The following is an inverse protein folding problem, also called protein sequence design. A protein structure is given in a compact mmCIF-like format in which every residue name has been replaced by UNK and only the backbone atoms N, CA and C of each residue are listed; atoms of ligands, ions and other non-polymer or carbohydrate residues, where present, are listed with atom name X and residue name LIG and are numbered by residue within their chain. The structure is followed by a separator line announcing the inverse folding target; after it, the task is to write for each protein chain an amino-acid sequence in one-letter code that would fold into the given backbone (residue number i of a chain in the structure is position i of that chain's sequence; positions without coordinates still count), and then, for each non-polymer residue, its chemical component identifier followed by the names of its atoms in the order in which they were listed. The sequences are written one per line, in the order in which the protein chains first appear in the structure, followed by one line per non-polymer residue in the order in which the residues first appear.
data_IF_789660126030
#
_entry.id   IF_789660126030
#
_cell.length_a   1.000
_cell.length_b   1.000
_cell.length_c   1.000
_cell.angle_alpha   90.00
_cell.angle_beta   90.00
_cell.angle_gamma   90.00
#
_symmetry.space_group_name_H-M   'P 1'
#
loop_
_entity.id
_entity.type
_entity.pdbx_description
1 polymer ?
#
# COMPACT_ATOMS: atom_id res chain seq x y z
N UNK A 1 -22.85 3.55 7.35
CA UNK A 1 -22.33 5.18 7.78
C UNK A 1 -21.43 5.56 8.57
N UNK A 2 -20.80 6.92 8.20
CA UNK A 2 -19.85 7.25 9.06
C UNK A 2 -20.65 7.81 10.23
N UNK A 3 -19.74 7.40 11.95
CA UNK A 3 -21.03 7.88 12.70
C UNK A 3 -20.54 9.39 13.19
N UNK A 4 -20.94 9.68 14.21
CA UNK A 4 -21.07 10.87 14.55
C UNK A 4 -20.12 11.70 15.03
N UNK A 5 -18.93 10.58 14.62
CA UNK A 5 -17.28 11.22 14.93
C UNK A 5 -16.87 11.10 13.51
N UNK A 6 -17.37 11.15 12.42
CA UNK A 6 -17.00 10.85 10.96
C UNK A 6 -16.13 9.22 10.81
N UNK A 7 -15.74 8.64 11.96
CA UNK A 7 -15.42 7.61 11.55
C UNK A 7 -16.17 6.19 11.04
N UNK A 8 -15.12 5.92 9.98
CA UNK A 8 -16.01 4.83 9.42
C UNK A 8 -15.91 3.39 9.95
N UNK A 9 -16.88 2.17 10.50
CA UNK A 9 -16.67 1.32 11.42
C UNK A 9 -16.86 0.17 10.62
N UNK A 10 -17.89 0.84 9.34
CA UNK A 10 -18.34 -1.04 8.86
C UNK A 10 -18.40 -0.26 7.37
N UNK A 11 -17.95 -2.02 6.34
CA UNK A 11 -17.47 -1.49 4.93
C UNK A 11 -18.92 -2.41 4.18
N UNK A 12 -19.29 -2.03 2.69
CA UNK A 12 -20.02 -3.23 2.37
C UNK A 12 -19.18 -4.04 1.41
N UNK A 13 -19.64 -5.09 1.37
CA UNK A 13 -18.97 -6.29 0.46
C UNK A 13 -20.05 -7.20 -0.36
N UNK A 14 -19.93 -6.91 -1.42
CA UNK A 14 -20.79 -8.00 -2.01
C UNK A 14 -20.03 -9.12 -2.12
N UNK A 15 -20.14 -10.70 -1.29
CA UNK A 15 -19.40 -11.43 -2.13
C UNK A 15 -19.11 -11.92 -3.75
N UNK A 16 -18.26 -12.80 -4.33
CA UNK A 16 -18.23 -12.94 -5.56
C UNK A 16 -18.29 -12.17 -6.42
N UNK A 17 -17.82 -10.39 -5.96
CA UNK A 17 -18.16 -9.55 -7.34
C UNK A 17 -16.97 -10.10 -8.36
N UNK A 18 -17.20 -9.40 -9.46
CA UNK A 18 -16.07 -9.48 -10.24
C UNK A 18 -14.94 -8.60 -9.98
N UNK A 19 -13.88 -8.75 -9.63
CA UNK A 19 -12.64 -8.16 -9.66
C UNK A 19 -12.45 -6.69 -10.65
N UNK A 20 -12.47 -5.68 -9.82
CA UNK A 20 -12.04 -4.49 -10.66
C UNK A 20 -10.81 -4.05 -10.80
N UNK A 21 -10.53 -5.05 -12.30
CA UNK A 21 -8.79 -4.89 -12.59
C UNK A 21 -8.31 -3.90 -13.66
N UNK A 22 -8.15 -2.55 -13.64
CA UNK A 22 -7.54 -1.43 -15.12
C UNK A 22 -6.33 -2.52 -15.25
N UNK A 23 -5.84 -2.78 -17.03
CA UNK A 23 -5.21 -3.95 -17.78
C UNK A 23 -4.47 -2.85 -18.31
N UNK A 24 -4.71 -1.29 -18.33
CA UNK A 24 -3.89 -0.11 -19.01
C UNK A 24 -4.58 1.21 -18.47
N UNK A 25 -3.87 2.10 -19.32
CA UNK A 25 -4.63 3.40 -19.38
C UNK A 25 -5.71 3.22 -19.77
N UNK A 26 -6.17 3.21 -20.61
CA UNK A 26 -7.25 2.91 -21.82
C UNK A 26 -8.30 2.71 -20.81
N UNK A 27 -8.12 1.32 -20.22
CA UNK A 27 -9.90 0.76 -19.74
C UNK A 27 -9.87 1.57 -18.31
N UNK A 28 -9.35 2.69 -17.65
CA UNK A 28 -9.37 3.21 -16.97
C UNK A 28 -10.68 3.95 -16.13
N UNK A 29 -11.24 5.10 -17.56
CA UNK A 29 -12.91 4.93 -17.54
C UNK A 29 -13.82 3.36 -17.42
N UNK A 30 -13.48 2.91 -18.11
CA UNK A 30 -14.68 1.75 -17.65
C UNK A 30 -14.40 0.72 -16.96
N UNK A 31 -13.39 0.67 -15.87
CA UNK A 31 -13.62 0.13 -14.57
C UNK A 31 -14.06 1.43 -13.67
N UNK A 32 -13.42 2.17 -13.75
CA UNK A 32 -14.69 3.51 -13.00
C UNK A 32 -16.00 3.33 -13.12
N UNK A 33 -16.71 3.49 -13.95
CA UNK A 33 -17.73 3.31 -14.62
C UNK A 33 -18.62 1.95 -14.27
N UNK A 34 -18.09 1.34 -14.34
CA UNK A 34 -17.97 -0.58 -14.14
C UNK A 34 -18.16 -0.19 -12.19
N UNK A 35 -17.72 0.23 -11.66
CA UNK A 35 -17.51 0.50 -9.99
C UNK A 35 -18.57 1.39 -9.60
N UNK A 36 -18.92 2.23 -10.34
CA UNK A 36 -19.81 3.23 -9.95
C UNK A 36 -20.99 3.09 -10.49
N UNK A 37 -21.18 2.09 -11.44
CA UNK A 37 -22.67 1.73 -12.03
C UNK A 37 -24.16 2.03 -10.93
N UNK A 38 -23.89 0.95 -9.57
CA UNK A 38 -25.08 1.16 -8.89
C UNK A 38 -24.16 2.14 -7.65
N UNK A 39 -25.39 2.45 -6.90
CA UNK A 39 -25.13 3.35 -5.59
C UNK A 39 -25.06 2.63 -4.62
N UNK A 40 -24.76 3.44 -3.46
CA UNK A 40 -24.51 2.56 -2.00
C UNK A 40 -25.52 2.06 -1.36
N UNK A 41 -27.03 2.62 -1.97
CA UNK A 41 -28.10 1.86 -1.40
C UNK A 41 -28.24 0.88 -2.32
N UNK A 42 -28.10 0.95 -3.53
CA UNK A 42 -28.62 -0.75 -4.39
C UNK A 42 -27.62 -1.97 -4.01
N UNK A 43 -26.24 -1.42 -3.26
CA UNK A 43 -25.29 -2.37 -3.02
C UNK A 43 -25.67 -2.93 -1.78
N UNK A 44 -26.23 -1.88 -0.87
CA UNK A 44 -26.67 -1.84 0.54
C UNK A 44 -27.98 -3.05 0.46
N UNK A 45 -28.95 -3.30 -0.26
CA UNK A 45 -30.16 -3.79 -0.28
C UNK A 45 -30.24 -5.13 -1.19
N UNK A 46 -28.65 -5.48 -1.76
CA UNK A 46 -28.34 -6.86 -2.28
C UNK A 46 -28.75 -7.91 -0.87
N UNK A 47 -29.06 -9.24 -1.25
CA UNK A 47 -29.20 -10.13 -0.35
C UNK A 47 -27.79 -10.42 -0.39
N UNK A 48 -26.32 -10.61 -1.08
CA UNK A 48 -25.33 -11.27 -1.22
C UNK A 48 -24.08 -10.09 -0.26
N UNK A 49 -24.85 -8.74 0.26
CA UNK A 49 -23.80 -7.84 0.58
C UNK A 49 -24.16 -8.55 1.84
N UNK A 50 -22.78 -7.85 2.67
CA UNK A 50 -22.80 -8.26 4.12
C UNK A 50 -21.94 -7.03 4.29
N UNK A 51 -22.53 -6.23 5.88
CA UNK A 51 -21.35 -5.30 6.71
C UNK A 51 -20.51 -6.56 7.02
N UNK A 52 -19.01 -5.71 6.57
CA UNK A 52 -17.72 -5.72 6.73
C UNK A 52 -17.26 -5.20 8.10
N UNK A 53 -17.33 -4.87 9.38
CA UNK A 53 -16.38 -4.54 10.44
C UNK A 53 -15.46 -4.33 10.50
N UNK A 54 -14.71 -2.96 10.88
CA UNK A 54 -13.47 -2.66 10.50
C UNK A 54 -12.11 -3.63 11.37
N UNK A 55 -12.58 -4.04 12.91
CA UNK A 55 -11.83 -4.74 13.60
C UNK A 55 -11.59 -6.64 12.64
N UNK A 56 -12.28 -6.98 11.53
CA UNK A 56 -11.62 -7.80 10.35
C UNK A 56 -10.50 -7.41 9.39
N UNK A 57 -10.74 -6.18 9.21
CA UNK A 57 -10.12 -5.77 7.99
C UNK A 57 -8.82 -4.79 8.52
N UNK A 58 -7.66 -5.98 9.18
CA UNK A 58 -5.97 -5.49 9.69
C UNK A 58 -5.91 -4.45 9.19
N UNK A 59 -5.61 -4.00 7.59
CA UNK A 59 -4.75 -3.45 6.67
C UNK A 59 -5.48 -2.06 7.58
N UNK A 60 -6.38 -1.98 7.22
CA UNK A 60 -7.19 -0.28 7.76
C UNK A 60 -6.90 0.10 9.16
N UNK A 61 -6.06 -0.69 10.13
CA UNK A 61 -5.70 -0.28 11.83
C UNK A 61 -4.44 -0.53 11.45
N UNK A 62 -3.68 -1.17 11.18
CA UNK A 62 -2.08 -1.33 11.28
C UNK A 62 -1.68 -0.76 9.86
N UNK A 63 -1.72 -0.84 8.65
CA UNK A 63 -1.44 -0.17 7.46
C UNK A 63 -1.23 1.65 7.39
N UNK A 64 -0.26 2.23 7.20
CA UNK A 64 -0.48 3.89 7.37
C UNK A 64 -1.40 4.20 6.61
N UNK A 65 -1.31 3.52 5.43
CA UNK A 65 -2.29 3.80 4.19
C UNK A 65 -3.51 3.60 4.38
N UNK A 66 -3.62 2.35 5.18
CA UNK A 66 -5.48 2.18 5.55
C UNK A 66 -6.01 3.11 7.09
N UNK A 67 -4.90 3.46 7.83
CA UNK A 67 -5.26 4.14 8.69
C UNK A 67 -5.52 6.08 7.95
N UNK A 68 -4.67 6.67 7.10
CA UNK A 68 -4.78 7.59 6.28
C UNK A 68 -6.11 7.56 5.49
N UNK A 69 -6.89 6.00 4.65
CA UNK A 69 -8.02 5.79 4.09
C UNK A 69 -9.01 5.76 5.09
N UNK A 70 -9.13 5.72 6.34
CA UNK A 70 -10.09 5.54 7.14
C UNK A 70 -10.36 6.79 7.99
N UNK A 71 -9.09 7.88 7.94
CA UNK A 71 -9.82 9.28 8.08
C UNK A 71 -9.84 9.95 7.22
N UNK A 72 -9.49 9.98 5.96
CA UNK A 72 -10.02 10.95 5.08
C UNK A 72 -11.45 10.57 5.04
N UNK A 73 -12.04 12.00 4.94
CA UNK A 73 -13.36 12.26 4.86
C UNK A 73 -14.19 12.26 3.34
N UNK A 74 -14.86 12.24 2.80
CA UNK A 74 -15.08 12.28 1.37
C UNK A 74 -14.77 11.16 0.50
N UNK A 75 -14.97 10.98 -1.08
CA UNK A 75 -14.74 10.66 -1.44
C UNK A 75 -12.98 10.06 -1.73
N UNK A 76 -13.24 8.43 -1.78
CA UNK A 76 -11.57 7.87 -1.89
C UNK A 76 -11.37 6.37 -2.30
N UNK A 77 -10.15 6.63 -2.92
CA UNK A 77 -10.22 4.97 -2.99
C UNK A 77 -8.77 4.59 -3.10
N UNK A 78 -8.70 3.39 -2.60
CA UNK A 78 -7.27 2.17 -2.73
C UNK A 78 -7.38 1.34 -3.94
N UNK A 79 -6.06 1.60 -4.44
CA UNK A 79 -5.65 0.70 -5.46
C UNK A 79 -4.41 0.19 -5.15
N UNK A 80 -4.20 -1.00 -5.79
CA UNK A 80 -2.97 -2.00 -5.54
C UNK A 80 -2.72 -2.63 -6.96
N UNK A 81 -1.63 -2.33 -7.19
CA UNK A 81 -0.98 -3.16 -8.31
C UNK A 81 -1.36 -4.98 -8.59
N UNK A 82 -1.62 -5.57 -9.62
CA UNK A 82 -2.20 -6.61 -9.65
C UNK A 82 -1.20 -7.36 -11.00
N UNK A 83 -0.82 -8.52 -10.73
CA UNK A 83 -0.93 -9.31 -10.00
C UNK A 83 -0.15 -8.77 -8.51
N UNK A 84 -0.89 -8.64 -7.36
CA UNK A 84 -0.24 -8.28 -6.00
C UNK A 84 1.00 -8.77 -5.71
N UNK A 85 2.01 -10.25 -5.98
CA UNK A 85 2.87 -10.36 -5.33
C UNK A 85 4.02 -10.07 -6.69
N UNK A 86 4.14 -9.41 -7.96
CA UNK A 86 5.03 -8.43 -8.31
C UNK A 86 4.52 -7.07 -8.72
N UNK A 87 3.91 -6.73 -8.75
CA UNK A 87 2.88 -5.20 -8.83
C UNK A 87 3.24 -4.61 -7.49
N UNK A 88 4.52 -3.92 -7.27
CA UNK A 88 4.93 -3.06 -5.99
C UNK A 88 3.93 -1.16 -5.57
N UNK A 89 2.65 -1.42 -6.38
CA UNK A 89 1.87 -0.10 -6.45
C UNK A 89 0.90 -0.24 -5.64
N UNK A 90 1.06 0.74 -4.52
CA UNK A 90 -0.62 1.03 -3.76
C UNK A 90 -0.93 2.73 -4.05
N UNK A 91 -1.92 3.08 -4.09
CA UNK A 91 -2.55 4.20 -4.39
C UNK A 91 -3.75 4.69 -3.72
N UNK A 92 -4.20 5.32 -2.38
CA UNK A 92 -4.66 5.90 -1.51
C UNK A 92 -4.90 6.72 -1.77
N UNK A 93 -6.19 7.34 -2.45
CA UNK A 93 -6.72 9.06 -2.89
C UNK A 93 -7.78 9.08 -2.07
N UNK A 94 -7.52 10.84 -1.91
CA UNK A 94 -9.02 11.61 -1.52
C UNK A 94 -9.34 12.58 -2.75
N UNK A 95 -10.32 12.52 -2.88
CA UNK A 95 -11.08 14.05 -3.93
C UNK A 95 -11.00 14.96 -3.04
N UNK A 96 -10.32 15.61 -3.12
CA UNK A 96 -10.27 17.21 -3.00
C UNK A 96 -11.52 18.12 -2.86
N UNK A 97 -12.48 17.55 -3.74
CA UNK A 97 -13.73 18.42 -4.27
C UNK A 97 -14.71 17.28 -4.17
N UNK A 98 -16.32 17.55 -3.97
CA UNK A 98 -17.23 16.37 -3.78
C UNK A 98 -17.17 15.88 -5.51
N UNK A 99 -17.25 14.31 -5.47
CA UNK A 99 -17.00 13.46 -6.57
C UNK A 99 -18.67 12.27 -5.78
N UNK A 100 -19.82 13.17 -6.34
CA UNK A 100 -20.86 12.16 -6.30
C UNK A 100 -20.76 10.58 -6.84
N UNK A 101 -20.93 9.90 -5.65
CA UNK A 101 -20.12 8.25 -6.63
C UNK A 101 -18.73 7.96 -6.60
N UNK A 102 -17.79 9.12 -6.62
CA UNK A 102 -16.99 8.26 -6.79
C UNK A 102 -15.99 8.09 -8.05
N UNK A 103 -16.50 8.60 -8.97
CA UNK A 103 -15.81 8.02 -10.56
C UNK A 103 -14.30 8.68 -10.57
N UNK A 104 -14.30 9.71 -10.52
CA UNK A 104 -13.63 10.48 -10.73
C UNK A 104 -12.32 10.31 -9.92
N UNK A 105 -12.40 10.00 -8.23
CA UNK A 105 -12.13 9.44 -8.06
C UNK A 105 -10.96 8.06 -7.88
N UNK A 106 -12.16 7.53 -8.37
CA UNK A 106 -11.38 6.39 -8.78
C UNK A 106 -10.32 6.11 -10.16
N UNK A 107 -10.86 6.65 -11.07
CA UNK A 107 -10.06 6.93 -12.31
C UNK A 107 -8.90 7.46 -11.74
N UNK A 108 -8.60 8.61 -11.29
CA UNK A 108 -7.59 9.44 -10.29
C UNK A 108 -6.74 8.22 -9.46
N UNK A 109 -7.51 7.23 -9.05
CA UNK A 109 -5.95 6.28 -8.40
C UNK A 109 -5.60 5.60 -9.19
N UNK A 110 -6.57 4.99 -10.42
CA UNK A 110 -6.01 3.89 -11.53
C UNK A 110 -5.26 4.90 -12.10
N UNK A 111 -5.33 5.95 -12.75
CA UNK A 111 -4.29 6.51 -13.29
C UNK A 111 -3.21 6.78 -12.77
N UNK A 112 -3.08 7.44 -11.65
CA UNK A 112 -1.94 7.47 -10.47
C UNK A 112 -1.18 5.82 -10.50
N UNK A 113 -2.04 4.94 -10.75
CA UNK A 113 -1.54 3.60 -10.04
C UNK A 113 -0.58 3.37 -11.60
N UNK A 114 -1.22 3.68 -12.86
CA UNK A 114 -0.22 3.13 -13.95
C UNK A 114 1.13 4.11 -14.19
N UNK A 115 0.72 5.25 -13.85
CA UNK A 115 1.82 6.29 -13.36
C UNK A 115 2.83 5.63 -12.67
N UNK A 116 2.71 5.42 -11.75
CA UNK A 116 4.04 4.51 -10.68
C UNK A 116 4.39 3.20 -11.44
N UNK A 117 3.63 2.36 -11.82
CA UNK A 117 3.49 1.47 -12.80
C UNK A 117 4.67 1.91 -13.78
N UNK A 118 4.43 2.74 -14.51
CA UNK A 118 5.27 3.14 -15.85
C UNK A 118 6.39 3.58 -15.43
N UNK A 119 6.61 4.58 -13.97
CA UNK A 119 8.24 4.85 -13.47
C UNK A 119 8.93 3.38 -12.96
N UNK A 120 8.63 2.34 -12.66
CA UNK A 120 9.34 1.27 -12.26
C UNK A 120 9.40 0.30 -13.91
N UNK A 121 9.00 0.84 -14.83
CA UNK A 121 8.87 -0.35 -16.10
C UNK A 121 8.38 -1.34 -15.91
N UNK A 122 7.16 -1.61 -15.56
CA UNK A 122 5.87 -2.72 -14.99
C UNK A 122 4.83 -2.64 -15.78
N UNK A 123 4.40 -1.70 -16.76
CA UNK A 123 3.41 -1.26 -17.36
C UNK A 123 2.85 -2.89 -18.15
N UNK A 124 3.60 -3.09 -18.79
CA UNK A 124 3.39 -4.89 -19.95
C UNK A 124 3.28 -6.01 -18.89
N UNK A 125 3.33 -6.05 -17.80
CA UNK A 125 3.09 -7.01 -16.89
C UNK A 125 1.83 -7.02 -15.70
N UNK A 126 1.91 -5.58 -15.22
CA UNK A 126 1.26 -5.40 -14.08
C UNK A 126 -0.32 -4.64 -14.65
N UNK A 127 -1.51 -4.46 -13.57
CA UNK A 127 -2.60 -3.58 -13.77
C UNK A 127 -2.63 -3.15 -12.68
N UNK A 128 -3.72 -2.14 -12.79
CA UNK A 128 -4.01 -1.62 -11.51
C UNK A 128 -5.37 -2.17 -10.76
N UNK A 129 -5.71 -2.80 -9.59
CA UNK A 129 -6.62 -2.86 -9.15
C UNK A 129 -7.65 -2.48 -7.97
N UNK A 130 -8.83 -1.74 -8.23
CA UNK A 130 -9.40 -1.29 -7.46
C UNK A 130 -10.28 -2.39 -6.03
N UNK A 131 -9.47 -1.85 -4.86
CA UNK A 131 -9.46 -2.68 -3.47
C UNK A 131 -10.93 -2.10 -2.77
N UNK A 132 -10.82 -0.62 -2.81
CA UNK A 132 -12.19 -0.05 -2.31
C UNK A 132 -12.12 1.51 -2.49
N UNK A 133 -13.58 1.85 -2.42
CA UNK A 133 -14.50 3.22 -3.03
C UNK A 133 -15.13 3.87 -1.48
N UNK A 134 -14.90 4.46 -0.97
CA UNK A 134 -16.11 5.49 -0.08
C UNK A 134 -15.91 3.76 0.82
N UNK A 135 -16.94 3.91 1.54
CA UNK A 135 -17.98 2.75 2.56
C UNK A 135 -17.53 0.95 1.42
N UNK A 136 -17.17 1.29 0.45
CA UNK A 136 -17.50 -0.30 0.04
C UNK A 136 -16.30 -0.94 -0.23
N UNK A 137 -16.18 -2.43 -0.04
CA UNK A 137 -14.73 -3.44 -0.28
C UNK A 137 -15.56 -3.56 -2.18
N UNK A 138 -14.04 -3.60 -2.74
CA UNK A 138 -14.47 -3.91 -4.41
C UNK A 138 -13.31 -5.05 -4.83
N UNK A 139 -12.51 -5.62 -2.82
CA UNK A 139 -11.65 -6.60 -3.26
C UNK A 139 -12.29 -7.75 -2.24
N UNK A 140 -11.75 -8.97 -2.14
CA UNK A 140 -12.02 -9.69 -0.88
C UNK A 140 -11.39 -9.46 0.51
N UNK A 141 -11.57 -10.05 1.63
CA UNK A 141 -11.42 -9.64 2.82
C UNK A 141 -9.34 -10.02 2.63
N UNK A 142 -9.59 -11.10 2.57
CA UNK A 142 -8.08 -11.86 1.98
C UNK A 142 -6.95 -10.55 1.68
N UNK A 143 -7.43 -9.59 0.15
CA UNK A 143 -6.62 -8.51 -0.35
C UNK A 143 -6.64 -7.47 1.26
N UNK A 144 -7.28 -7.03 2.50
CA UNK A 144 -6.88 -6.76 3.32
C UNK A 144 -6.70 -6.95 4.67
N UNK A 145 -5.36 -7.97 4.70
CA UNK A 145 -4.91 -8.68 5.35
C UNK A 145 -3.24 -7.70 5.46
N UNK A 146 -2.87 -7.86 6.68
CA UNK A 146 -1.91 -7.21 6.68
C UNK A 146 -0.73 -7.45 8.41
N UNK A 147 0.39 -8.41 7.55
CA UNK A 147 2.08 -8.77 8.31
C UNK A 147 2.19 -7.41 9.31
N UNK A 148 1.85 -7.96 10.66
CA UNK A 148 2.48 -6.64 11.88
C UNK A 148 4.02 -7.41 11.61
N UNK A 149 5.36 -6.56 11.99
CA UNK A 149 6.70 -7.18 12.45
C UNK A 149 7.32 -7.82 11.21
N UNK A 150 7.85 -7.34 9.78
CA UNK A 150 7.96 -7.77 8.96
C UNK A 150 9.66 -8.68 9.32
N UNK A 151 10.08 -9.93 8.92
CA UNK A 151 11.12 -10.04 9.08
C UNK A 151 12.25 -9.38 8.58
N UNK A 152 13.43 -9.04 8.41
CA UNK A 152 14.60 -8.24 8.06
C UNK A 152 15.65 -9.40 7.94
N UNK A 153 16.17 -9.09 6.82
CA UNK A 153 17.76 -10.25 6.61
C UNK A 153 18.45 -8.96 6.23
N UNK A 154 19.73 -9.42 6.73
CA UNK A 154 21.03 -8.19 6.23
C UNK A 154 21.94 -9.10 5.54
N UNK A 155 22.54 -8.38 4.71
CA UNK A 155 23.93 -9.32 4.28
C UNK A 155 24.86 -8.38 4.20
N UNK A 156 26.03 -8.63 5.18
CA UNK A 156 27.02 -7.78 5.46
C UNK A 156 27.98 -8.45 4.45
N UNK A 157 29.28 -7.69 3.44
CA UNK A 157 29.95 -8.40 2.91
C UNK A 157 29.68 -9.36 1.73
N UNK A 158 28.63 -9.26 1.77
CA UNK A 158 27.88 -10.89 0.87
C UNK A 158 27.33 -12.09 1.32
N UNK A 159 27.26 -11.81 2.73
CA UNK A 159 26.83 -12.84 3.96
C UNK A 159 26.11 -12.66 4.82
N UNK A 160 24.77 -13.52 4.52
CA UNK A 160 23.70 -13.28 5.52
C UNK A 160 24.18 -13.20 7.21
N UNK A 161 23.67 -12.13 7.74
CA UNK A 161 23.89 -11.69 9.30
C UNK A 161 22.90 -13.00 9.67
N UNK A 162 23.66 -13.53 10.64
CA UNK A 162 22.82 -14.75 11.23
C UNK A 162 21.69 -14.17 12.66
N UNK A 163 22.00 -12.81 12.60
CA UNK A 163 20.57 -12.40 13.62
C UNK A 163 19.50 -12.02 13.23
N UNK A 164 18.36 -12.32 13.68
CA UNK A 164 17.18 -12.01 13.09
C UNK A 164 16.85 -10.64 13.26
N UNK A 165 16.53 -9.71 12.72
CA UNK A 165 15.72 -8.35 12.68
C UNK A 165 14.30 -8.60 12.01
N UNK A 166 13.99 -7.05 12.79
CA UNK A 166 12.53 -6.67 12.21
C UNK A 166 12.28 -5.58 12.19
N UNK A 167 11.34 -5.18 10.46
CA UNK A 167 11.25 -3.77 9.87
C UNK A 167 9.71 -3.45 10.19
N UNK A 168 9.79 -2.05 10.61
CA UNK A 168 8.68 -1.49 10.92
C UNK A 168 8.33 -0.19 9.85
N UNK A 169 7.48 -0.03 9.10
CA UNK A 169 6.66 1.10 8.45
C UNK A 169 6.58 2.24 9.37
N UNK A 170 6.97 3.06 8.49
CA UNK A 170 7.16 5.01 9.06
C UNK A 170 6.72 5.48 7.88
N UNK A 171 5.91 6.05 8.46
CA UNK A 171 5.06 7.45 7.33
C UNK A 171 5.66 8.69 8.38
N UNK A 172 6.36 9.94 8.13
CA UNK A 172 6.52 11.15 8.03
C UNK A 172 5.68 12.12 7.91
N UNK A 173 5.66 13.58 8.71
CA UNK A 173 4.84 13.93 8.60
C UNK A 173 4.83 15.22 7.02
N UNK A 174 6.25 14.88 6.71
CA UNK A 174 5.67 15.15 4.98
C UNK A 174 5.19 14.31 3.95
N UNK A 175 4.94 13.14 4.33
CA UNK A 175 4.69 12.31 3.66
C UNK A 175 5.71 11.29 2.99
N UNK A 176 6.92 11.46 3.41
CA UNK A 176 7.62 10.44 3.05
C UNK A 176 7.80 9.22 4.09
N UNK A 177 8.24 7.87 3.28
CA UNK A 177 8.01 6.78 3.67
C UNK A 177 9.27 6.20 4.20
N UNK A 178 9.65 5.16 5.20
CA UNK A 178 10.22 4.23 5.30
C UNK A 178 10.50 2.91 5.75
N UNK A 179 11.34 2.38 6.46
CA UNK A 179 11.51 1.39 7.19
C UNK A 179 12.64 1.40 7.92
N UNK A 180 12.07 1.08 9.76
CA UNK A 180 13.28 0.66 10.81
C UNK A 180 13.43 -0.51 10.43
N UNK A 181 14.78 -0.67 10.62
CA UNK A 181 15.19 -2.04 10.86
C UNK A 181 15.53 -2.00 12.26
N UNK A 182 15.45 -3.41 13.27
CA UNK A 182 15.63 -3.15 14.75
C UNK A 182 15.87 -4.57 14.97
N UNK A 183 16.83 -4.61 15.75
CA UNK A 183 16.86 -5.96 17.09
C UNK A 183 16.77 -5.42 18.31
N UNK A 184 15.81 -6.41 18.71
CA UNK A 184 15.21 -6.21 20.00
C UNK A 184 14.69 -5.14 20.02
N UNK A 185 15.21 -3.65 21.25
CA UNK A 185 14.59 -2.65 20.91
C UNK A 185 15.77 -1.34 20.44
N UNK A 186 16.43 -1.92 19.93
CA UNK A 186 18.09 -0.96 19.37
C UNK A 186 17.53 -1.29 18.11
N UNK A 187 17.62 0.20 17.20
CA UNK A 187 17.55 0.80 15.94
C UNK A 187 18.88 0.05 14.89
N UNK A 188 18.90 -0.32 14.21
CA UNK A 188 20.02 -0.83 13.07
C UNK A 188 20.19 0.22 12.18
N UNK A 189 19.37 0.52 11.33
CA UNK A 189 19.10 1.39 10.57
C UNK A 189 18.00 1.90 10.19
N UNK A 190 17.29 3.19 10.12
CA UNK A 190 16.40 3.85 9.10
C UNK A 190 16.58 4.15 7.79
N UNK A 191 15.85 3.32 7.04
CA UNK A 191 15.69 3.70 5.67
C UNK A 191 14.92 4.20 4.85
N UNK A 192 15.01 5.55 4.37
CA UNK A 192 13.69 6.54 3.97
C UNK A 192 13.58 6.97 2.31
N UNK A 193 12.47 6.93 1.94
CA UNK A 193 12.04 7.30 0.42
C UNK A 193 11.06 8.18 0.53
N UNK A 194 10.78 9.00 -0.87
CA UNK A 194 9.86 9.77 -1.00
C UNK A 194 8.69 9.57 -1.63
N UNK A 195 8.65 8.32 -2.27
CA UNK A 195 7.60 7.90 -2.99
C UNK A 195 7.76 6.37 -2.63
N UNK A 196 6.73 5.99 -3.26
CA UNK A 196 6.23 3.88 -3.37
C UNK A 196 7.35 3.70 -4.28
N UNK A 197 7.10 4.22 -5.29
CA UNK A 197 8.22 3.77 -6.44
C UNK A 197 9.60 4.43 -6.79
N UNK A 198 10.16 5.04 -5.88
CA UNK A 198 11.33 5.44 -5.73
C UNK A 198 12.58 4.63 -5.47
N UNK A 199 13.51 4.94 -6.77
CA UNK A 199 14.55 4.15 -6.92
C UNK A 199 15.83 4.10 -5.51
N UNK A 200 15.98 5.20 -5.12
CA UNK A 200 16.44 5.86 -4.28
C UNK A 200 16.27 5.94 -2.58
N UNK A 201 17.21 5.24 -1.39
CA UNK A 201 16.37 6.17 -0.31
C UNK A 201 17.67 6.28 0.30
N UNK A 202 17.27 7.01 1.32
CA UNK A 202 18.74 7.61 2.06
C UNK A 202 18.33 6.37 3.41
N UNK A 203 19.54 5.97 4.14
CA UNK A 203 20.05 5.19 5.27
C UNK A 203 20.38 6.03 6.50
N UNK A 204 20.11 5.78 7.43
CA UNK A 204 20.36 6.69 8.73
C UNK A 204 20.78 5.95 9.72
N UNK A 205 21.82 5.72 10.08
CA UNK A 205 22.71 5.13 10.64
C UNK A 205 22.16 5.17 12.75
N UNK A 206 22.17 4.67 13.93
CA UNK A 206 22.20 5.36 14.95
C UNK A 206 23.39 6.38 15.18
N UNK A 207 24.56 6.35 14.53
CA UNK A 207 25.70 7.38 14.82
C UNK A 207 25.40 8.41 14.07
N UNK A 208 24.26 8.56 13.42
CA UNK A 208 24.08 9.80 12.63
C UNK A 208 24.44 9.61 11.52
N UNK A 209 25.11 9.10 10.94
CA UNK A 209 25.86 8.67 9.45
C UNK A 209 24.77 8.57 8.29
N UNK A 210 24.62 9.27 7.60
CA UNK A 210 23.68 9.21 6.24
C UNK A 210 24.40 8.80 5.06
N UNK A 211 23.80 7.81 4.28
CA UNK A 211 24.52 7.16 3.10
C UNK A 211 23.08 7.09 1.88
N UNK A 212 23.37 7.06 1.20
CA UNK A 212 22.45 6.37 -0.26
C UNK A 212 22.36 5.35 -0.10
N UNK A 213 21.53 4.89 -0.29
CA UNK A 213 20.78 3.51 -0.92
C UNK A 213 20.11 2.86 -2.18
N UNK A 214 20.21 2.21 -2.73
CA UNK A 214 19.44 1.52 -3.82
C UNK A 214 18.46 1.11 -3.43
N UNK A 215 17.06 1.06 -3.80
CA UNK A 215 16.20 0.70 -3.50
C UNK A 215 15.14 -0.44 -4.75
N UNK A 216 14.86 -1.40 -4.31
CA UNK A 216 14.25 -2.26 -5.14
C UNK A 216 12.83 -3.00 -4.77
N UNK A 217 11.78 -2.04 -4.66
CA UNK A 217 10.81 -3.01 -4.37
C UNK A 217 10.32 -3.96 -5.26
N UNK A 218 9.40 -5.07 -5.35
CA UNK A 218 8.95 -6.30 -6.22
C UNK A 218 7.83 -6.65 -5.89
N UNK A 219 6.90 -6.35 -4.48
CA UNK A 219 5.74 -6.64 -4.69
C UNK A 219 5.21 -7.10 -3.39
N UNK A 220 4.03 -7.63 -3.21
CA UNK A 220 3.30 -7.14 -2.26
C UNK A 220 2.98 -8.93 -1.34
N UNK A 221 2.93 -9.06 -0.22
CA UNK A 221 2.32 -10.33 0.57
C UNK A 221 1.82 -9.71 2.02
N UNK A 222 0.64 -10.33 1.98
CA UNK A 222 0.07 -10.04 2.93
C UNK A 222 -0.14 -9.03 3.57
N UNK A 223 -0.35 -7.79 2.51
CA UNK A 223 -0.39 -6.20 2.53
C UNK A 223 0.86 -5.70 2.98
N UNK A 224 1.58 -6.14 3.14
CA UNK A 224 3.07 -5.28 3.19
C UNK A 224 4.15 -5.56 2.15
N UNK A 225 4.60 -4.45 1.57
CA UNK A 225 5.55 -4.38 0.66
C UNK A 225 6.96 -4.97 1.00
N UNK A 226 6.93 -6.08 -0.25
CA UNK A 226 8.61 -6.92 -0.29
C UNK A 226 9.36 -5.71 -0.87
N UNK A 227 10.45 -5.45 -0.22
CA UNK A 227 11.40 -5.11 -1.21
C UNK A 227 13.10 -5.02 -0.62
N UNK A 228 14.34 -4.53 -0.89
CA UNK A 228 15.25 -4.62 -0.96
C UNK A 228 16.30 -3.13 -1.30
N UNK A 229 17.29 -3.23 -0.35
CA UNK A 229 17.81 -1.95 -0.06
C UNK A 229 19.07 -2.40 -0.13
N UNK A 230 19.96 -1.50 -1.29
CA UNK A 230 21.62 -1.99 -1.16
C UNK A 230 22.29 -0.60 -0.97
N UNK A 231 23.51 -0.79 -0.06
CA UNK A 231 24.11 0.24 0.55
C UNK A 231 25.31 -0.29 0.75
N UNK A 232 26.24 0.65 1.00
CA UNK A 232 27.46 1.02 2.03
C UNK A 232 27.23 1.46 3.46
N UNK A 233 27.70 0.69 4.34
CA UNK A 233 27.98 0.70 5.69
C UNK A 233 28.62 1.88 5.96
N UNK A 234 28.23 2.43 7.52
CA UNK A 234 29.54 3.50 7.96
C UNK A 234 31.17 3.12 7.95
N UNK A 235 31.47 1.51 7.96
CA UNK A 235 32.30 0.88 7.86
C UNK A 235 33.06 0.80 6.40
N UNK A 236 32.42 1.42 5.34
CA UNK A 236 32.82 0.90 4.46
C UNK A 236 32.65 -0.47 3.15
N UNK A 237 31.60 -1.33 4.12
CA UNK A 237 31.38 -2.38 4.24
C UNK A 237 29.84 -2.26 3.16
N UNK A 238 29.76 -3.38 2.22
CA UNK A 238 28.48 -3.32 1.27
C UNK A 238 27.36 -3.52 2.46
N UNK A 239 26.16 -3.43 2.44
CA UNK A 239 24.85 -3.97 2.74
C UNK A 239 23.86 -4.16 2.15
N UNK A 240 23.14 -5.24 2.18
CA UNK A 240 22.09 -5.27 1.72
C UNK A 240 21.01 -5.58 2.46
N UNK A 241 19.89 -4.74 2.62
CA UNK A 241 18.62 -5.69 3.77
C UNK A 241 17.35 -5.98 3.33
N UNK A 242 16.82 -6.80 3.10
CA UNK A 242 15.41 -7.52 2.53
C UNK A 242 14.46 -7.17 3.46
N UNK A 243 13.40 -6.56 3.02
CA UNK A 243 12.28 -6.66 4.23
C UNK A 243 11.11 -7.36 3.16
N UNK A 244 10.48 -8.26 4.52
CA UNK A 244 9.53 -9.35 3.78
C UNK A 244 9.90 -10.65 4.42
N UNK A 245 9.13 -11.59 4.23
CA UNK A 245 9.29 -12.99 4.53
C UNK A 245 10.51 -13.71 3.62
#
# INVERSE_FOLDING_TARGET
MPDADGVQREFLLTAGQTQLVSRSIDDVDDVADAATRRSIEEIASRRRTEEVRLDQLAYFFRAPDGQAYLLANGEKALVRGEPVAQCPVQISIRSAEPDPGGRDTIATALDLCHAELGNLGLEEDCGCRLLAHGAILRAELAAFEYAIDLPARLFRGGRLDPITYFAREIVEENGDRGVVIEVGAERVVTLRYDMASSPTAEATFPNGTVVPAERQPVGFDRGRLRESFTLTDPEGAALRVIVGP
#
